data_IF_935987271343
#
_entry.id   IF_935987271343
#
_cell.length_a   1.000
_cell.length_b   1.000
_cell.length_c   1.000
_cell.angle_alpha   90.00
_cell.angle_beta   90.00
_cell.angle_gamma   90.00
#
_symmetry.space_group_name_H-M   'P 1'
#
loop_
_entity.id
_entity.type
_entity.pdbx_description
1 polymer ?
#
# COMPACT_ATOMS: atom_id res chain seq x y z
N UNK A 1 0.61 -33.38 -20.99
CA UNK A 1 1.43 -32.55 -20.57
C UNK A 1 1.08 -31.47 -19.57
N UNK A 2 2.18 -31.41 -18.42
CA UNK A 2 2.02 -30.23 -18.13
C UNK A 2 2.28 -28.66 -18.60
N UNK A 3 1.76 -28.07 -18.39
CA UNK A 3 2.74 -26.43 -19.48
C UNK A 3 3.46 -26.10 -18.96
N UNK A 4 4.34 -25.46 -19.32
CA UNK A 4 5.68 -25.07 -19.32
C UNK A 4 5.82 -24.07 -18.41
N UNK A 5 6.68 -23.60 -17.19
CA UNK A 5 6.62 -22.43 -16.08
C UNK A 5 6.39 -21.04 -17.18
N UNK A 6 6.95 -20.55 -18.23
CA UNK A 6 6.91 -19.53 -19.42
C UNK A 6 4.93 -19.85 -19.76
N UNK A 7 4.77 -21.27 -20.24
CA UNK A 7 3.24 -20.67 -20.46
C UNK A 7 2.36 -20.56 -19.50
N UNK A 8 2.48 -21.16 -18.05
CA UNK A 8 1.80 -20.73 -16.76
C UNK A 8 1.85 -19.09 -16.66
N UNK A 9 2.51 -18.71 -16.61
CA UNK A 9 2.50 -17.44 -16.24
C UNK A 9 2.23 -16.46 -17.57
N UNK A 10 2.15 -16.76 -19.00
CA UNK A 10 1.54 -16.11 -19.92
C UNK A 10 -0.30 -16.13 -19.63
N UNK A 11 -0.54 -17.36 -19.10
CA UNK A 11 -1.83 -17.68 -18.54
C UNK A 11 -2.69 -16.75 -17.81
N UNK A 12 -1.72 -16.43 -17.35
CA UNK A 12 -1.90 -15.34 -15.33
C UNK A 12 -1.62 -14.16 -16.06
N UNK A 13 -1.17 -13.73 -17.14
CA UNK A 13 -1.17 -12.35 -17.57
C UNK A 13 -2.95 -12.48 -18.13
N UNK A 14 -2.55 -13.26 -19.42
CA UNK A 14 -3.52 -13.15 -19.84
C UNK A 14 -5.17 -13.04 -19.69
N UNK A 15 -5.37 -13.87 -18.64
CA UNK A 15 -6.80 -14.37 -17.96
C UNK A 15 -6.76 -13.28 -16.90
N UNK A 16 -5.80 -12.15 -16.11
CA UNK A 16 -5.66 -11.64 -15.85
C UNK A 16 -6.63 -9.69 -16.88
N UNK A 17 -5.66 -9.79 -17.95
CA UNK A 17 -6.30 -8.86 -18.62
C UNK A 17 -7.42 -9.20 -18.96
N UNK A 18 -7.83 -10.34 -19.21
CA UNK A 18 -9.50 -10.65 -20.10
C UNK A 18 -10.26 -9.89 -18.49
N UNK A 19 -9.56 -10.32 -17.00
CA UNK A 19 -10.88 -9.60 -15.77
C UNK A 19 -10.43 -8.37 -15.68
N UNK A 20 -9.41 -7.86 -16.58
CA UNK A 20 -9.36 -6.64 -16.18
C UNK A 20 -10.29 -5.56 -17.25
N UNK A 21 -10.15 -6.20 -18.66
CA UNK A 21 -11.39 -5.63 -19.13
C UNK A 21 -12.79 -5.68 -19.55
N UNK A 22 -13.29 -6.92 -18.65
CA UNK A 22 -14.50 -7.12 -18.03
C UNK A 22 -14.62 -6.46 -17.19
N UNK A 23 -14.24 -6.17 -15.95
CA UNK A 23 -14.37 -5.50 -14.51
C UNK A 23 -13.80 -5.09 -13.75
N UNK A 24 -12.77 -4.50 -15.31
CA UNK A 24 -11.61 -3.22 -14.35
C UNK A 24 -12.38 -1.37 -14.76
N UNK A 25 -11.87 -0.65 -14.42
CA UNK A 25 -12.36 0.55 -13.83
C UNK A 25 -12.98 1.40 -14.99
N UNK A 26 -12.86 0.42 -16.40
CA UNK A 26 -13.74 1.33 -17.54
C UNK A 26 -15.52 0.60 -17.66
N UNK A 27 -15.73 -0.62 -16.39
CA UNK A 27 -16.50 -0.93 -16.54
C UNK A 27 -17.30 -0.87 -15.46
N UNK A 28 -18.05 0.18 -15.32
CA UNK A 28 -18.85 1.26 -14.18
C UNK A 28 -20.26 0.73 -13.88
N UNK A 29 -20.77 -0.28 -15.00
CA UNK A 29 -21.86 -1.02 -14.53
C UNK A 29 -21.61 -2.17 -14.07
N UNK A 30 -20.36 -2.81 -13.30
CA UNK A 30 -20.75 -3.64 -12.73
C UNK A 30 -20.32 -3.42 -11.16
N UNK A 31 -21.08 -3.68 -10.19
CA UNK A 31 -21.09 -2.91 -8.68
C UNK A 31 -19.58 -4.10 -8.47
N UNK A 32 -18.76 -3.05 -7.30
CA UNK A 32 -17.46 -3.64 -6.53
C UNK A 32 -17.63 -5.10 -6.23
N UNK A 33 -19.21 -5.63 -5.53
CA UNK A 33 -18.95 -7.02 -4.81
C UNK A 33 -18.72 -8.10 -5.72
N UNK A 34 -19.48 -8.12 -7.24
CA UNK A 34 -19.39 -8.38 -7.81
C UNK A 34 -18.19 -8.70 -8.79
N UNK A 35 -17.46 -7.64 -8.99
CA UNK A 35 -16.07 -7.45 -8.89
C UNK A 35 -15.10 -8.61 -8.58
N UNK A 36 -15.17 -8.34 -7.14
CA UNK A 36 -14.62 -8.45 -6.03
C UNK A 36 -14.35 -10.42 -5.97
N UNK A 37 -15.74 -10.76 -6.03
CA UNK A 37 -16.35 -12.01 -6.47
C UNK A 37 -15.49 -12.88 -7.35
N UNK A 38 -15.48 -12.50 -8.43
CA UNK A 38 -14.98 -12.73 -9.82
C UNK A 38 -13.86 -12.87 -10.12
N UNK A 39 -12.77 -11.26 -9.43
CA UNK A 39 -11.40 -11.80 -9.03
C UNK A 39 -10.90 -12.75 -7.96
N UNK A 40 -11.79 -13.08 -6.97
CA UNK A 40 -11.73 -14.10 -6.20
C UNK A 40 -11.77 -15.16 -6.73
N UNK A 41 -12.78 -16.00 -7.53
CA UNK A 41 -12.99 -16.83 -8.38
C UNK A 41 -12.00 -17.54 -9.60
N UNK A 42 -11.23 -16.08 -10.08
CA UNK A 42 -10.03 -16.39 -10.64
C UNK A 42 -8.72 -16.62 -10.25
N UNK A 43 -8.84 -16.15 -9.02
CA UNK A 43 -7.31 -16.52 -7.90
C UNK A 43 -7.68 -17.84 -7.48
N UNK A 44 -8.71 -17.96 -7.27
CA UNK A 44 -8.74 -19.81 -6.96
C UNK A 44 -8.53 -20.68 -8.34
N UNK A 45 -8.97 -20.32 -9.29
CA UNK A 45 -8.68 -20.93 -10.82
C UNK A 45 -6.54 -20.67 -11.17
N UNK A 46 -5.95 -19.30 -10.87
CA UNK A 46 -4.90 -19.32 -11.23
C UNK A 46 -4.35 -19.94 -10.20
N UNK A 47 -4.57 -20.16 -9.04
CA UNK A 47 -3.74 -21.37 -8.14
C UNK A 47 -3.55 -22.40 -8.20
N UNK A 48 -4.46 -22.84 -9.33
CA UNK A 48 -4.41 -24.37 -9.69
C UNK A 48 -3.04 -24.54 -10.41
N UNK A 49 -2.33 -25.36 -10.33
CA UNK A 49 -0.97 -25.48 -11.48
C UNK A 49 0.35 -24.81 -10.73
N UNK A 50 -0.16 -24.00 -9.41
CA UNK A 50 1.25 -23.58 -8.60
C UNK A 50 1.94 -24.53 -8.36
N UNK A 51 3.36 -24.63 -7.89
CA UNK A 51 4.13 -25.08 -7.58
C UNK A 51 4.66 -25.05 -6.03
N UNK A 52 4.79 -23.23 -6.13
CA UNK A 52 5.75 -22.98 -5.12
C UNK A 52 4.96 -22.01 -4.09
N UNK A 53 5.24 -22.12 -2.63
CA UNK A 53 4.66 -20.94 -1.83
C UNK A 53 4.47 -19.23 -2.22
N UNK A 54 6.12 -19.27 -3.08
CA UNK A 54 5.73 -18.21 -3.75
C UNK A 54 5.23 -17.66 -4.65
N UNK A 55 5.15 -18.45 -5.71
CA UNK A 55 4.05 -18.18 -6.60
C UNK A 55 2.78 -17.91 -6.48
N UNK A 56 2.37 -18.73 -5.08
CA UNK A 56 0.87 -18.38 -4.84
C UNK A 56 0.95 -17.25 -4.01
N UNK A 57 2.19 -16.55 -3.44
CA UNK A 57 2.33 -15.40 -2.74
C UNK A 57 1.78 -14.35 -3.83
N UNK A 58 2.36 -14.24 -4.76
CA UNK A 58 2.82 -13.81 -5.86
C UNK A 58 1.09 -13.55 -6.64
N UNK A 59 0.97 -14.58 -6.87
CA UNK A 59 -0.93 -14.54 -7.61
C UNK A 59 -1.87 -13.72 -6.61
N UNK A 60 -2.00 -14.15 -5.34
CA UNK A 60 -2.47 -13.50 -4.52
C UNK A 60 -2.35 -12.08 -4.50
N UNK A 61 -1.18 -11.57 -4.26
CA UNK A 61 -1.03 -10.12 -4.49
C UNK A 61 -1.08 -9.49 -5.91
N UNK A 62 -1.30 -9.90 -6.85
CA UNK A 62 -1.39 -9.57 -8.39
C UNK A 62 -2.62 -9.34 -8.51
N UNK A 63 -3.98 -10.57 -7.90
CA UNK A 63 -4.85 -10.47 -7.73
C UNK A 63 -6.01 -9.23 -6.42
N UNK A 64 -4.58 -9.38 -5.54
CA UNK A 64 -5.13 -8.01 -4.49
C UNK A 64 -5.57 -6.56 -4.97
N UNK A 65 -4.24 -6.42 -5.84
CA UNK A 65 -4.14 -5.27 -6.21
C UNK A 65 -5.02 -4.99 -7.68
N UNK A 66 -5.62 -6.08 -8.38
CA UNK A 66 -6.63 -5.84 -9.42
C UNK A 66 -7.65 -5.10 -8.81
N UNK A 67 -8.22 -6.03 -7.43
CA UNK A 67 -9.79 -5.56 -6.88
C UNK A 67 -9.26 -4.19 -6.37
N UNK A 68 -7.97 -3.95 -5.54
CA UNK A 68 -7.91 -2.80 -5.13
C UNK A 68 -8.03 -1.72 -6.32
N UNK A 69 -8.17 -2.07 -7.32
CA UNK A 69 -8.09 -0.55 -8.72
C UNK A 69 -9.46 -0.76 -8.82
N UNK A 70 -10.47 -1.72 -8.43
CA UNK A 70 -11.80 -1.57 -8.68
C UNK A 70 -12.40 -0.94 -7.44
N UNK A 71 -11.82 -1.49 -6.24
CA UNK A 71 -12.76 -0.76 -5.24
C UNK A 71 -12.52 0.50 -5.06
N UNK A 72 -11.59 0.98 -5.60
CA UNK A 72 -10.82 2.87 -5.40
C UNK A 72 -12.44 3.69 -6.13
N UNK A 73 -12.66 3.10 -7.48
CA UNK A 73 -13.78 3.88 -7.83
C UNK A 73 -14.95 3.43 -7.66
N UNK A 74 -15.24 2.15 -7.07
CA UNK A 74 -16.57 1.85 -6.63
C UNK A 74 -16.62 1.12 -4.92
N UNK A 75 -15.85 0.94 -4.16
CA UNK A 75 -16.33 1.25 -3.19
C UNK A 75 -17.16 2.02 -2.64
N UNK A 76 -18.20 1.45 -1.73
CA UNK A 76 -19.51 2.52 -1.11
C UNK A 76 -19.00 3.36 0.25
N UNK A 77 -18.31 2.47 1.06
CA UNK A 77 -17.86 2.33 2.26
C UNK A 77 -16.72 1.88 2.60
N UNK A 78 -16.21 2.53 4.05
CA UNK A 78 -14.87 2.47 4.42
C UNK A 78 -15.00 0.54 4.82
N UNK A 79 -15.49 0.25 4.87
CA UNK A 79 -15.73 -1.41 5.33
C UNK A 79 -15.30 -2.43 3.75
N UNK A 80 -15.52 -1.88 2.95
CA UNK A 80 -15.26 -2.35 1.65
C UNK A 80 -13.62 -2.15 1.29
N UNK A 81 -13.81 -0.86 1.39
CA UNK A 81 -12.41 -0.14 1.05
C UNK A 81 -11.39 -0.62 1.93
N UNK A 82 -11.35 -1.04 3.10
CA UNK A 82 -10.15 -1.33 4.18
C UNK A 82 -10.40 -2.45 4.05
N UNK A 83 -11.51 -3.56 4.05
CA UNK A 83 -11.18 -4.48 3.53
C UNK A 83 -9.88 -5.59 2.72
N UNK A 84 -10.25 -4.28 1.42
CA UNK A 84 -9.17 -4.54 0.49
C UNK A 84 -7.58 -4.37 0.41
N UNK A 85 -7.46 -2.80 1.72
CA UNK A 85 -6.41 -2.13 1.94
C UNK A 85 -5.48 -3.53 2.96
N UNK A 86 -6.44 -3.99 3.97
CA UNK A 86 -5.87 -4.77 4.84
C UNK A 86 -5.31 -6.20 4.35
N UNK A 87 -5.89 -6.87 3.39
CA UNK A 87 -5.75 -7.80 2.21
C UNK A 87 -4.13 -7.47 1.44
N UNK A 88 -3.84 -6.20 0.50
CA UNK A 88 -2.74 -6.05 0.51
C UNK A 88 -1.64 -6.12 1.32
N UNK A 89 -1.99 -5.30 2.29
CA UNK A 89 -1.18 -5.06 3.61
C UNK A 89 -0.58 -6.27 4.12
N UNK A 90 -1.75 -7.51 4.75
CA UNK A 90 -1.00 -8.44 4.86
C UNK A 90 -0.29 -9.51 4.11
N UNK A 91 -0.68 -9.20 3.00
CA UNK A 91 0.21 -9.75 1.78
C UNK A 91 1.38 -9.25 1.28
N UNK A 92 1.39 -8.02 1.58
CA UNK A 92 2.76 -7.26 1.23
C UNK A 92 2.87 -6.41 -0.06
N UNK A 93 3.10 -5.56 -0.22
CA UNK A 93 3.84 -5.51 -1.89
C UNK A 93 4.28 -6.37 -2.81
N UNK A 94 3.82 -5.84 -4.06
CA UNK A 94 4.71 -6.85 -5.09
C UNK A 94 6.22 -6.08 -4.90
N UNK A 95 6.11 -4.85 -5.23
CA UNK A 95 7.28 -4.14 -5.52
C UNK A 95 6.64 -2.38 -4.52
N UNK A 96 7.85 -1.89 -4.89
CA UNK A 96 8.01 -0.21 -4.50
C UNK A 96 6.64 0.57 -5.50
N UNK A 97 6.30 0.66 -6.57
CA UNK A 97 5.50 0.92 -7.88
C UNK A 97 4.03 0.37 -6.79
N UNK A 98 3.84 -0.79 -6.62
CA UNK A 98 2.68 -1.60 -5.94
C UNK A 98 2.02 -0.48 -4.72
N UNK A 99 3.28 -0.28 -3.94
CA UNK A 99 3.07 0.41 -2.76
C UNK A 99 2.69 1.86 -3.08
N UNK A 100 3.21 2.45 -3.70
CA UNK A 100 3.08 3.93 -4.11
C UNK A 100 1.70 3.87 -4.64
N UNK A 101 1.23 3.07 -5.37
CA UNK A 101 -0.26 3.19 -6.08
C UNK A 101 -0.94 2.52 -5.33
N UNK A 102 -1.18 1.58 -4.20
CA UNK A 102 -1.69 1.85 -2.96
C UNK A 102 -2.09 2.84 -2.05
N UNK A 103 -1.01 3.82 -1.56
CA UNK A 103 -1.08 4.71 -0.84
C UNK A 103 -1.59 5.84 -1.52
N UNK A 104 -1.15 6.01 -2.80
CA UNK A 104 -1.85 7.47 -4.02
C UNK A 104 -3.60 7.04 -3.75
N UNK A 105 -4.28 5.99 -4.21
CA UNK A 105 -5.35 5.19 -4.59
C UNK A 105 -6.34 5.47 -2.68
N UNK A 106 -4.93 4.95 -2.03
CA UNK A 106 -5.70 5.42 -0.71
C UNK A 106 -6.47 6.59 0.02
N UNK A 107 -4.87 7.57 -0.80
CA UNK A 107 -5.51 9.10 -0.14
C UNK A 107 -6.34 9.55 -1.17
N UNK A 108 -6.66 9.39 -2.12
CA UNK A 108 -7.69 9.76 -3.01
C UNK A 108 -8.88 9.53 -2.85
N UNK A 109 -9.28 8.11 -2.27
CA UNK A 109 -10.41 7.37 -1.69
C UNK A 109 -10.81 7.78 -0.28
N UNK A 110 -10.01 7.83 0.48
CA UNK A 110 -10.70 8.71 1.76
C UNK A 110 -10.40 10.28 1.72
N UNK A 111 -10.09 10.85 1.01
CA UNK A 111 -10.21 12.59 0.50
C UNK A 111 -11.49 12.77 0.25
N UNK A 112 -11.73 11.69 -0.60
CA UNK A 112 -14.04 11.99 -1.27
C UNK A 112 -14.52 11.15 -0.42
N UNK A 113 -13.95 9.81 0.60
CA UNK A 113 -15.36 9.48 1.16
C UNK A 113 -15.31 9.54 2.71
N UNK A 114 -14.09 9.84 3.11
CA UNK A 114 -14.04 9.28 4.74
C UNK A 114 -12.59 10.48 5.37
N UNK A 115 -13.11 11.75 5.49
CA UNK A 115 -11.85 12.74 6.00
C UNK A 115 -11.30 12.17 7.19
N UNK A 116 -11.76 12.05 8.16
CA UNK A 116 -11.42 11.43 9.33
C UNK A 116 -9.91 10.18 9.42
N UNK A 117 -10.15 9.39 8.21
CA UNK A 117 -9.10 8.72 7.83
C UNK A 117 -8.07 9.17 7.23
N UNK A 118 -8.17 10.35 6.78
CA UNK A 118 -7.06 11.05 5.72
C UNK A 118 -5.98 10.77 6.33
N UNK A 119 -5.36 11.18 7.37
CA UNK A 119 -3.96 11.77 8.04
C UNK A 119 -3.38 9.94 7.84
N UNK A 120 -4.21 8.45 8.21
CA UNK A 120 -3.89 7.50 7.73
C UNK A 120 -3.19 7.41 6.50
N UNK A 121 -4.12 8.12 5.65
CA UNK A 121 -3.70 7.76 4.12
C UNK A 121 -2.04 8.52 4.01
N UNK A 122 -2.13 9.46 4.41
CA UNK A 122 -0.80 10.73 4.12
C UNK A 122 -0.16 9.85 4.91
N UNK A 123 0.10 9.11 6.27
CA UNK A 123 1.12 8.40 6.65
C UNK A 123 1.55 7.33 5.64
N UNK A 124 0.78 6.55 5.00
CA UNK A 124 1.04 5.92 3.87
C UNK A 124 2.13 6.37 2.45
N UNK A 125 1.61 7.19 2.16
CA UNK A 125 1.94 8.07 1.23
C UNK A 125 3.38 8.59 1.53
N UNK A 126 3.73 9.40 2.87
CA UNK A 126 5.28 9.44 3.29
C UNK A 126 6.14 8.39 3.91
N UNK A 127 5.32 7.20 3.59
CA UNK A 127 6.12 6.20 4.11
C UNK A 127 6.56 5.52 2.51
N UNK A 128 5.69 5.57 1.48
CA UNK A 128 6.18 5.08 0.14
C UNK A 128 7.25 6.54 -0.28
N UNK A 129 6.83 7.92 0.28
CA UNK A 129 8.47 8.96 -0.25
C UNK A 129 9.33 8.57 0.45
N UNK A 130 9.39 8.33 1.85
CA UNK A 130 10.91 8.14 2.01
C UNK A 130 11.65 6.82 1.37
N UNK A 131 10.48 5.90 1.30
CA UNK A 131 11.36 4.67 0.62
C UNK A 131 11.88 5.29 -1.24
N UNK A 132 11.33 6.10 -1.56
CA UNK A 132 11.71 6.42 -3.05
C UNK A 132 12.82 7.54 -3.28
N UNK A 133 12.44 8.19 -1.92
CA UNK A 133 14.06 8.83 -1.76
C UNK A 133 15.42 8.16 -1.36
N UNK A 134 15.21 7.08 -1.26
CA UNK A 134 16.54 6.18 -0.82
C UNK A 134 17.05 5.29 -2.27
N UNK A 135 15.96 5.74 -3.30
CA UNK A 135 16.60 5.02 -4.77
C UNK A 135 17.39 6.45 -4.84
N UNK A 136 18.76 6.16 -5.94
CA UNK A 136 19.43 7.14 -6.45
C UNK A 136 18.61 8.00 -7.73
N UNK A 137 19.22 9.42 -7.19
CA UNK A 137 18.27 10.32 -7.65
C UNK A 137 18.22 10.68 -8.71
N UNK A 138 18.82 10.12 -10.11
CA UNK A 138 18.87 9.49 -11.46
C UNK A 138 18.07 8.64 -11.91
N UNK A 139 17.72 7.75 -11.07
CA UNK A 139 16.73 6.94 -11.74
C UNK A 139 15.59 6.97 -11.79
N UNK A 140 14.96 6.43 -12.96
CA UNK A 140 13.78 7.00 -13.43
C UNK A 140 12.23 6.81 -12.90
N UNK A 141 12.16 5.66 -12.18
CA UNK A 141 11.18 5.24 -11.31
C UNK A 141 11.13 5.98 -9.97
N UNK A 142 12.61 6.58 -9.40
CA UNK A 142 12.38 7.60 -8.26
C UNK A 142 11.62 8.85 -8.89
N UNK A 143 11.94 9.58 -9.88
CA UNK A 143 11.34 10.39 -10.83
C UNK A 143 9.62 10.36 -10.79
N UNK A 144 9.18 9.24 -11.46
CA UNK A 144 7.99 9.10 -12.12
C UNK A 144 7.26 8.75 -10.87
N UNK A 145 7.83 8.04 -9.59
CA UNK A 145 7.30 7.52 -8.15
C UNK A 145 6.92 8.96 -7.61
N UNK A 146 7.63 9.98 -7.27
CA UNK A 146 7.55 11.37 -6.68
C UNK A 146 6.96 12.32 -7.66
N UNK A 147 6.67 12.27 -9.01
CA UNK A 147 5.93 13.04 -9.68
C UNK A 147 4.28 12.48 -9.14
N UNK A 148 3.86 11.21 -9.40
CA UNK A 148 2.49 10.74 -8.81
C UNK A 148 2.41 10.78 -7.40
N UNK A 149 3.13 10.63 -6.59
CA UNK A 149 2.81 11.35 -5.08
C UNK A 149 2.73 12.74 -5.11
N UNK A 150 3.39 13.74 -5.72
CA UNK A 150 2.90 15.31 -6.02
C UNK A 150 1.59 15.25 -6.06
N UNK A 151 1.61 14.69 -7.78
CA UNK A 151 0.14 14.56 -8.17
C UNK A 151 -0.72 14.65 -7.18
N UNK A 152 -0.89 13.76 -6.34
CA UNK A 152 -2.30 12.61 -5.41
C UNK A 152 -2.51 14.19 -4.14
N UNK A 153 -1.03 14.55 -3.62
CA UNK A 153 -0.83 15.33 -2.63
C UNK A 153 -1.48 16.87 -3.00
N UNK A 154 -0.88 17.26 -4.33
CA UNK A 154 -1.82 18.21 -4.43
C UNK A 154 -3.34 18.32 -5.01
N UNK A 155 -4.03 17.41 -5.96
CA UNK A 155 -5.30 17.34 -5.53
C UNK A 155 -5.98 16.58 -4.36
N UNK A 156 -5.34 16.51 -3.61
CA UNK A 156 -5.70 16.16 -2.04
C UNK A 156 -6.18 17.74 -0.69
N UNK A 157 -4.62 18.58 -1.29
CA UNK A 157 -4.59 19.39 -0.80
C UNK A 157 -5.82 20.55 -1.28
N UNK A 158 -5.82 20.71 -2.61
CA UNK A 158 -7.61 21.78 -3.15
C UNK A 158 -8.40 21.14 -2.32
N UNK A 159 -8.60 20.27 -1.39
CA UNK A 159 -9.64 19.69 -0.71
C UNK A 159 -9.91 20.32 0.59
N UNK A 160 -8.83 20.79 0.60
CA UNK A 160 -8.06 21.72 2.46
C UNK A 160 -7.85 20.51 3.46
N UNK A 161 -7.41 19.70 2.42
CA UNK A 161 -7.28 18.03 3.28
C UNK A 161 -5.30 18.08 3.11
N UNK A 162 -4.76 18.84 4.13
CA UNK A 162 -3.11 19.17 4.38
C UNK A 162 -2.93 17.75 5.00
N UNK A 163 -1.66 17.71 4.99
CA UNK A 163 -0.56 16.22 5.60
C UNK A 163 -0.67 17.03 7.11
N UNK A 164 -0.72 15.76 8.14
CA UNK A 164 -0.84 16.44 9.57
C UNK A 164 0.47 17.12 10.02
N UNK A 165 0.46 17.68 10.51
CA UNK A 165 1.51 18.33 11.38
C UNK A 165 2.46 17.25 11.72
N UNK A 166 3.94 17.28 11.30
CA UNK A 166 4.77 16.88 11.94
C UNK A 166 5.05 16.53 13.36
N UNK A 167 4.39 15.35 13.80
CA UNK A 167 4.83 15.32 15.89
C UNK A 167 6.00 14.98 15.56
N UNK A 168 6.72 16.21 16.35
CA UNK A 168 7.60 16.06 16.47
C UNK A 168 7.67 15.07 18.13
N UNK A 169 8.36 14.45 17.59
CA UNK A 169 9.18 12.86 18.86
C UNK A 169 9.50 14.08 19.72
N UNK A 170 8.66 14.40 20.87
CA UNK A 170 8.64 14.79 22.24
C UNK A 170 9.92 14.19 22.60
N UNK A 171 11.48 14.36 22.31
CA UNK A 171 12.61 13.25 23.18
C UNK A 171 12.23 13.44 24.26
N UNK A 172 11.66 12.88 25.55
CA UNK A 172 11.87 13.21 26.82
C UNK A 172 13.31 13.16 27.02
N UNK A 173 13.79 14.76 27.57
CA UNK A 173 15.54 14.64 27.80
C UNK A 173 15.68 13.53 28.72
N UNK A 174 16.39 12.33 28.17
CA UNK A 174 16.09 11.24 29.19
C UNK A 174 17.62 12.33 30.65
N UNK A 175 17.05 12.17 31.69
CA UNK A 175 18.05 13.19 32.40
C UNK A 175 18.88 12.31 32.78
N UNK A 176 20.33 13.34 32.42
CA UNK A 176 21.49 12.46 32.88
C UNK A 176 21.46 12.88 34.59
N UNK A 177 22.46 11.80 35.34
CA UNK A 177 22.99 12.18 36.15
C UNK A 177 22.28 12.34 37.76
N UNK A 178 22.17 11.24 38.07
CA UNK A 178 22.67 11.01 39.71
C UNK A 178 23.83 9.99 39.99
N UNK A 179 24.90 10.56 39.64
CA UNK A 179 26.05 9.88 40.56
C UNK A 179 26.42 11.19 41.30
N UNK A 180 25.99 10.53 42.60
CA UNK A 180 26.90 10.98 43.93
C UNK A 180 27.84 9.94 44.71
N UNK A 181 28.97 10.48 44.10
CA UNK A 181 30.54 9.72 44.71
C UNK A 181 30.59 11.46 45.80
N UNK A 182 30.10 11.14 47.01
CA UNK A 182 31.04 11.97 47.86
C UNK A 182 31.68 10.97 48.99
N UNK A 183 33.02 10.98 48.74
CA UNK A 183 34.30 10.63 49.60
C UNK A 183 34.89 11.55 49.88
N UNK A 184 35.36 10.83 51.74
CA UNK A 184 36.28 11.59 52.52
C UNK A 184 35.10 11.56 54.03
N UNK A 185 35.09 11.44 55.16
CA UNK A 185 37.07 11.36 55.64
C UNK A 185 37.07 9.85 56.50
N UNK A 186 38.11 9.60 56.88
CA UNK A 186 38.33 8.85 57.96
C UNK A 186 39.04 9.63 58.78
N UNK A 187 39.07 9.35 60.35
CA UNK A 187 40.34 9.97 61.29
C UNK A 187 39.71 9.57 62.60
N UNK A 188 40.00 8.61 63.36
CA UNK A 188 39.90 8.88 64.88
C UNK A 188 39.01 8.98 65.87
N UNK A 189 39.03 8.25 66.66
CA UNK A 189 39.48 7.19 67.98
C UNK A 189 38.45 5.79 67.71
#
# INVERSE_FOLDING_TARGET
MKPSRKLFWQRIVKERHEAFMAFGPGSDRVPFETAEREYLALQKKLLEGVKTEWERRHIKRLIAHDILNVAHPRAKNWEEFSRVLRRIKRLGFIDLENQIHTACLALLWMSSHDRDRVPMAWAMVEDAERRLRRIRQGHFRRKEGLDAIASVKQQVAKKGLTPPAPTRTVSKPMGAAHRRRARLRLLMD
#
